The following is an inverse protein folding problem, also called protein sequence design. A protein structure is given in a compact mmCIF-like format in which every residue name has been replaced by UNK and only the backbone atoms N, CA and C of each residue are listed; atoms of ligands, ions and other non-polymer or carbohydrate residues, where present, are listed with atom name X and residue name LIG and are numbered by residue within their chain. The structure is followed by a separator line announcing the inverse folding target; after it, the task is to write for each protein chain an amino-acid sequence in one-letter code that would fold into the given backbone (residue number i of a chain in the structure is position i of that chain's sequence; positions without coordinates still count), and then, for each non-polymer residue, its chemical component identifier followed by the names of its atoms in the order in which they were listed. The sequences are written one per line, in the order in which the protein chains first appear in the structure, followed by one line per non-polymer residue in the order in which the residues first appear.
data_IF_040953149954
#
_entry.id   IF_040953149954
#
_cell.length_a   1.000
_cell.length_b   1.000
_cell.length_c   1.000
_cell.angle_alpha   90.00
_cell.angle_beta   90.00
_cell.angle_gamma   90.00
#
_symmetry.space_group_name_H-M   'P 1'
#
loop_
_entity.id
_entity.type
_entity.pdbx_description
1 polymer ?
#
# COMPACT_ATOMS: atom_id res chain seq x y z
N UNK A 1 -48.98 13.21 6.55
CA UNK A 1 -47.78 13.53 6.81
C UNK A 1 -47.54 14.25 8.05
N UNK A 2 -46.84 14.30 9.08
CA UNK A 2 -46.76 15.44 9.85
C UNK A 2 -45.43 15.83 9.60
N UNK A 3 -45.86 17.70 10.01
CA UNK A 3 -44.22 18.07 9.38
C UNK A 3 -43.11 17.93 9.90
N UNK A 4 -42.79 16.81 10.82
CA UNK A 4 -41.96 16.53 11.36
C UNK A 4 -41.44 15.38 10.55
N UNK A 5 -42.34 14.65 9.55
CA UNK A 5 -41.71 13.55 8.92
C UNK A 5 -41.61 13.98 7.60
N UNK A 6 -42.02 15.50 7.10
CA UNK A 6 -41.63 15.62 6.02
C UNK A 6 -39.95 16.28 6.50
N UNK A 7 -39.97 17.20 7.09
CA UNK A 7 -38.53 17.69 7.84
C UNK A 7 -37.21 16.25 7.73
N UNK A 8 -37.95 15.38 8.33
CA UNK A 8 -36.72 14.12 8.12
C UNK A 8 -36.23 13.37 7.08
N UNK A 9 -37.85 13.69 6.14
CA UNK A 9 -37.64 12.85 5.04
C UNK A 9 -36.33 13.66 4.09
N UNK A 10 -36.60 14.95 4.14
CA UNK A 10 -36.02 16.43 3.81
C UNK A 10 -34.11 16.19 3.77
N UNK A 11 -34.10 15.78 5.10
CA UNK A 11 -32.96 15.77 5.78
C UNK A 11 -32.03 14.70 5.47
N UNK A 12 -32.97 13.24 5.19
CA UNK A 12 -32.15 12.14 5.07
C UNK A 12 -31.78 12.44 3.04
N UNK A 13 -32.65 12.76 2.72
CA UNK A 13 -32.22 13.35 1.06
C UNK A 13 -31.26 13.57 1.07
N UNK A 14 -31.05 14.77 1.96
CA UNK A 14 -29.96 15.78 1.96
C UNK A 14 -28.37 15.40 2.32
N UNK A 15 -28.63 14.58 2.92
CA UNK A 15 -27.72 13.48 3.67
C UNK A 15 -27.08 12.40 2.70
N UNK A 16 -28.02 11.29 1.81
CA UNK A 16 -27.58 10.94 0.88
C UNK A 16 -26.98 11.67 -0.18
N UNK A 17 -27.74 12.87 -0.49
CA UNK A 17 -27.17 13.53 -1.67
C UNK A 17 -25.73 14.22 -1.47
N UNK A 18 -25.14 14.67 -0.18
CA UNK A 18 -24.10 14.51 0.21
C UNK A 18 -22.97 13.28 0.26
N UNK A 19 -23.57 12.18 1.11
CA UNK A 19 -22.63 11.21 0.53
C UNK A 19 -22.28 10.86 -0.77
N UNK A 20 -23.43 10.60 -1.50
CA UNK A 20 -22.96 10.39 -3.01
C UNK A 20 -22.08 11.54 -3.58
N UNK A 21 -22.42 12.50 -3.48
CA UNK A 21 -21.39 13.84 -3.82
C UNK A 21 -19.55 13.57 -3.57
N UNK A 22 -19.74 13.17 -2.17
CA UNK A 22 -18.46 13.04 -1.73
C UNK A 22 -17.63 11.39 -2.00
N UNK A 23 -18.73 10.90 -2.40
CA UNK A 23 -18.23 9.39 -3.15
C UNK A 23 -18.09 9.48 -4.17
N UNK A 24 -18.72 10.23 -5.31
CA UNK A 24 -17.86 10.95 -6.31
C UNK A 24 -16.69 11.59 -6.26
N UNK A 25 -16.71 12.41 -5.69
CA UNK A 25 -15.60 12.94 -5.49
C UNK A 25 -13.65 12.62 -5.21
N UNK A 26 -13.93 11.44 -3.89
CA UNK A 26 -13.43 10.63 -3.74
C UNK A 26 -12.85 9.61 -4.87
N UNK A 27 -13.49 9.20 -5.86
CA UNK A 27 -13.45 8.48 -6.76
C UNK A 27 -12.86 9.59 -7.88
N UNK A 28 -13.00 10.48 -8.06
CA UNK A 28 -12.11 11.29 -9.22
C UNK A 28 -10.59 11.38 -8.90
N UNK A 29 -10.58 11.55 -7.70
CA UNK A 29 -9.57 11.87 -7.00
C UNK A 29 -8.78 10.55 -7.14
N UNK A 30 -8.82 9.38 -6.88
CA UNK A 30 -8.37 7.91 -7.29
C UNK A 30 -8.11 7.72 -8.55
N UNK A 31 -8.82 8.28 -9.64
CA UNK A 31 -8.83 8.06 -11.10
C UNK A 31 -7.68 9.01 -11.59
N UNK A 32 -7.14 10.02 -10.63
CA UNK A 32 -5.77 11.31 -10.93
C UNK A 32 -4.72 9.50 -10.92
N UNK A 33 -4.47 8.55 -10.56
CA UNK A 33 -3.18 7.86 -10.03
C UNK A 33 -3.82 6.39 -10.34
N UNK A 34 -5.14 6.48 -10.70
CA UNK A 34 -5.14 4.15 -10.88
C UNK A 34 -6.69 3.64 -11.29
N UNK A 35 -6.78 3.43 -12.21
CA UNK A 35 -8.67 2.79 -12.72
C UNK A 35 -9.11 2.12 -11.17
N UNK A 36 -10.39 3.07 -11.70
CA UNK A 36 -11.12 1.83 -10.11
C UNK A 36 -11.01 0.64 -10.11
N UNK A 37 -11.20 -0.08 -11.19
CA UNK A 37 -10.90 -1.53 -11.39
C UNK A 37 -10.00 -2.24 -10.91
N UNK A 38 -8.39 -0.89 -10.55
CA UNK A 38 -7.22 -1.81 -10.11
C UNK A 38 -6.65 -1.85 -9.35
N UNK A 39 -6.03 -2.99 -8.54
CA UNK A 39 -5.63 -3.47 -7.27
C UNK A 39 -6.94 -3.73 -6.58
N UNK A 40 -6.60 -3.86 -5.00
CA UNK A 40 -7.89 -4.42 -3.88
C UNK A 40 -8.30 -2.98 -3.37
N UNK A 41 -9.37 -3.01 -2.80
CA UNK A 41 -10.19 -1.66 -1.90
C UNK A 41 -9.60 -1.07 -1.40
N UNK A 42 -8.72 -1.64 -0.24
CA UNK A 42 -7.88 -1.63 0.88
C UNK A 42 -6.93 -0.13 0.02
N UNK A 43 -6.31 -1.04 -1.05
CA UNK A 43 -4.61 0.30 -1.87
C UNK A 43 -4.90 1.40 -2.40
N UNK A 44 -7.11 1.28 -2.66
CA UNK A 44 -7.02 2.66 -3.28
C UNK A 44 -7.10 3.62 -2.31
N UNK A 45 -7.64 2.88 -0.87
CA UNK A 45 -7.82 4.01 0.25
C UNK A 45 -6.88 4.79 0.53
N UNK A 46 -5.45 3.65 0.77
CA UNK A 46 -4.11 4.55 0.85
C UNK A 46 -3.69 5.86 -0.19
N UNK A 47 -4.70 5.23 -1.36
CA UNK A 47 -3.85 6.17 -2.32
C UNK A 47 -4.81 7.49 -2.13
N UNK A 48 -6.45 7.39 -1.45
CA UNK A 48 -6.99 8.48 -1.50
C UNK A 48 -6.46 9.19 -0.08
N UNK A 49 -5.65 8.57 0.49
CA UNK A 49 -5.45 9.40 2.61
C UNK A 49 -3.96 10.38 1.86
N UNK A 50 -3.25 9.43 1.29
CA UNK A 50 -2.10 10.13 0.46
C UNK A 50 -2.53 11.64 -0.54
N UNK A 51 -3.73 11.83 -1.56
CA UNK A 51 -4.26 12.63 -2.07
C UNK A 51 -4.72 13.90 -1.01
N UNK A 52 -5.35 13.50 -0.19
CA UNK A 52 -6.14 13.99 1.30
C UNK A 52 -4.88 14.51 1.51
N UNK A 53 -3.59 14.06 1.57
CA UNK A 53 -2.24 14.72 2.22
C UNK A 53 -1.71 15.76 1.25
N UNK A 54 -2.00 15.90 -0.07
CA UNK A 54 -1.29 16.57 -0.68
C UNK A 54 -0.36 16.55 -1.36
N UNK A 55 -0.17 14.98 -1.78
CA UNK A 55 0.77 14.17 -2.09
C UNK A 55 0.50 14.52 -3.70
N UNK A 56 1.53 14.76 -4.77
CA UNK A 56 1.30 14.57 -6.04
C UNK A 56 0.43 13.10 -6.86
N UNK A 57 -0.25 13.53 -7.50
CA UNK A 57 -0.81 12.43 -7.85
C UNK A 57 0.15 11.64 -8.93
N UNK A 58 0.88 12.20 -9.56
CA UNK A 58 1.99 12.21 -10.32
C UNK A 58 3.20 11.53 -9.92
N UNK A 59 3.12 11.30 -7.99
CA UNK A 59 4.18 10.82 -7.30
C UNK A 59 3.86 9.23 -6.83
N UNK A 60 2.51 9.13 -7.06
CA UNK A 60 1.96 7.83 -6.58
C UNK A 60 1.95 6.94 -7.74
N UNK A 61 2.39 5.81 -7.06
CA UNK A 61 2.79 4.32 -8.50
C UNK A 61 1.95 3.38 -7.56
N UNK A 62 0.96 3.06 -8.26
CA UNK A 62 -0.22 1.82 -7.82
C UNK A 62 0.19 0.28 -8.84
N UNK A 63 0.03 -0.76 -7.80
CA UNK A 63 0.29 -2.08 -8.64
C UNK A 63 1.40 -2.02 -9.84
N UNK A 64 2.21 -1.90 -8.81
CA UNK A 64 3.83 -1.72 -9.79
C UNK A 64 4.40 -3.40 -10.22
N UNK A 65 4.72 -3.65 -11.23
CA UNK A 65 5.40 -4.71 -11.11
C UNK A 65 7.08 -4.95 -11.71
N UNK A 66 7.89 -4.81 -11.32
CA UNK A 66 8.91 -4.28 -10.70
C UNK A 66 10.04 -5.97 -11.52
N UNK A 67 10.76 -5.44 -12.37
CA UNK A 67 11.57 -6.77 -13.24
C UNK A 67 13.21 -6.70 -12.18
N UNK A 68 12.65 -7.56 -11.38
CA UNK A 68 14.74 -8.05 -10.78
C UNK A 68 15.42 -8.46 -12.09
N UNK A 69 16.58 -8.47 -11.59
CA UNK A 69 17.81 -8.81 -12.47
C UNK A 69 18.02 -10.23 -13.00
N UNK A 70 17.46 -11.51 -12.10
CA UNK A 70 17.16 -12.27 -12.44
C UNK A 70 15.48 -12.57 -13.25
N UNK A 71 15.33 -11.15 -13.73
CA UNK A 71 14.52 -11.50 -15.21
C UNK A 71 12.79 -12.11 -14.23
N UNK A 72 12.89 -12.29 -13.15
CA UNK A 72 11.82 -12.92 -12.30
C UNK A 72 11.03 -10.71 -12.27
N UNK A 73 9.53 -11.28 -11.74
CA UNK A 73 8.77 -9.89 -11.60
C UNK A 73 8.70 -10.31 -10.07
N UNK A 74 8.73 -8.69 -9.37
CA UNK A 74 7.69 -8.67 -7.54
C UNK A 74 6.64 -7.76 -8.26
N UNK A 75 5.06 -7.51 -7.29
CA UNK A 75 4.26 -6.52 -7.20
C UNK A 75 4.95 -6.22 -6.02
N UNK A 76 4.45 -4.74 -6.33
CA UNK A 76 4.20 -3.98 -5.04
C UNK A 76 2.91 -2.97 -5.28
N UNK A 77 2.05 -3.06 -3.79
CA UNK A 77 0.92 -2.35 -3.86
C UNK A 77 1.18 -0.51 -3.95
N UNK A 78 1.87 -0.24 -3.52
CA UNK A 78 2.12 1.36 -3.77
C UNK A 78 3.39 1.83 -3.56
N UNK A 79 4.04 2.89 -4.63
CA UNK A 79 5.16 3.40 -4.21
C UNK A 79 4.38 5.21 -4.33
N UNK A 80 5.43 5.95 -3.50
CA UNK A 80 5.23 7.24 -3.74
C UNK A 80 6.86 7.72 -3.85
N UNK A 81 7.10 8.80 -4.89
CA UNK A 81 8.22 9.39 -4.78
C UNK A 81 8.27 10.74 -4.06
N UNK A 82 8.95 10.88 -3.22
CA UNK A 82 8.92 11.98 -2.06
C UNK A 82 10.61 12.95 -2.05
N UNK A 83 10.30 14.12 -1.85
CA UNK A 83 11.77 15.00 -1.61
C UNK A 83 12.42 14.02 -0.54
N UNK A 84 12.43 13.16 0.62
CA UNK A 84 12.95 13.11 1.65
C UNK A 84 13.28 11.11 1.07
N UNK A 85 12.87 11.04 -0.08
CA UNK A 85 13.22 9.27 -0.58
C UNK A 85 12.16 8.52 -0.99
N UNK A 86 11.96 7.41 -0.97
CA UNK A 86 11.04 6.59 -1.67
C UNK A 86 9.93 6.33 -0.38
N UNK A 87 8.65 5.91 -0.38
CA UNK A 87 7.58 4.84 0.21
C UNK A 87 7.49 3.57 0.21
N UNK A 88 7.25 2.56 0.39
CA UNK A 88 7.17 1.47 -0.17
C UNK A 88 6.34 1.10 0.54
N UNK A 89 5.37 0.96 0.45
CA UNK A 89 3.16 0.61 1.04
C UNK A 89 3.49 -0.75 0.65
N UNK A 90 2.87 -1.47 1.87
CA UNK A 90 2.70 -3.13 1.57
C UNK A 90 1.46 -2.95 2.37
N UNK A 91 0.15 -3.46 1.92
CA UNK A 91 -1.28 -2.97 2.42
C UNK A 91 -1.91 -4.46 3.10
N UNK A 92 -2.21 -4.79 3.71
CA UNK A 92 -3.01 -6.01 4.76
C UNK A 92 -4.65 -5.73 4.67
N UNK A 93 -5.29 -6.75 4.52
CA UNK A 93 -6.82 -6.25 4.46
C UNK A 93 -7.38 -7.22 5.33
N UNK A 94 -6.77 -7.51 6.46
CA UNK A 94 -6.83 -8.95 7.57
C UNK A 94 -7.73 -8.44 8.68
N UNK A 95 -8.70 -9.55 9.21
CA UNK A 95 -9.29 -8.95 10.70
C UNK A 95 -8.94 -10.27 11.45
N UNK A 96 -9.48 -10.19 12.91
CA UNK A 96 -9.21 -10.76 14.29
C UNK A 96 -7.45 -10.24 14.69
N UNK A 97 -6.78 -11.60 15.28
CA UNK A 97 -5.48 -10.98 16.38
C UNK A 97 -4.40 -11.44 15.00
N UNK A 98 -3.59 -10.37 15.47
CA UNK A 98 -2.50 -10.07 14.66
C UNK A 98 -1.16 -10.41 15.67
N UNK A 99 -0.22 -11.58 15.29
CA UNK A 99 0.68 -11.68 16.58
C UNK A 99 1.94 -12.00 15.00
N UNK A 100 3.44 -11.53 15.63
CA UNK A 100 4.42 -11.95 14.74
C UNK A 100 5.38 -10.59 15.10
N UNK A 101 6.80 -11.02 14.45
CA UNK A 101 7.87 -10.05 14.74
C UNK A 101 8.72 -10.08 13.63
N UNK A 102 9.63 -9.00 13.30
CA UNK A 102 10.14 -9.03 12.01
C UNK A 102 11.45 -10.11 12.17
N UNK A 103 11.89 -10.67 12.45
CA UNK A 103 12.11 -12.19 12.57
C UNK A 103 11.88 -13.58 12.05
N UNK A 104 10.62 -13.49 12.14
CA UNK A 104 9.71 -14.76 12.09
C UNK A 104 9.21 -14.45 10.32
N UNK A 105 9.46 -15.53 9.40
CA UNK A 105 8.84 -15.80 8.37
C UNK A 105 7.70 -16.10 8.47
N UNK A 106 6.67 -16.36 9.44
CA UNK A 106 5.26 -16.31 9.15
C UNK A 106 4.56 -15.76 10.37
N UNK A 107 3.78 -14.84 10.09
CA UNK A 107 2.97 -13.60 10.72
C UNK A 107 1.53 -15.05 11.39
N UNK A 108 1.01 -14.58 12.15
CA UNK A 108 -0.06 -15.70 12.97
C UNK A 108 -1.30 -14.74 12.97
N UNK A 109 -2.01 -15.38 12.32
CA UNK A 109 -3.99 -14.16 12.48
C UNK A 109 -4.73 -15.07 12.89
N UNK A 110 -5.28 -14.93 14.20
CA UNK A 110 -6.12 -15.57 14.98
C UNK A 110 -7.37 -14.79 14.48
N UNK A 111 -8.85 -16.02 14.45
CA UNK A 111 -10.03 -15.47 14.03
C UNK A 111 -11.40 -16.31 15.07
N UNK A 112 -11.97 -15.68 14.83
CA UNK A 112 -13.24 -16.04 15.71
C UNK A 112 -12.87 -16.47 17.46
N UNK A 113 -12.16 -15.05 18.00
CA UNK A 113 -11.84 -15.41 19.41
C UNK A 113 -11.03 -16.44 19.86
N UNK A 114 -9.61 -16.61 18.87
CA UNK A 114 -8.48 -17.48 19.09
C UNK A 114 -9.07 -18.97 18.32
N UNK A 115 -10.26 -19.35 17.84
CA UNK A 115 -10.59 -20.75 17.55
C UNK A 115 -10.42 -20.80 16.05
N UNK A 116 -9.65 -19.83 15.50
CA UNK A 116 -9.07 -20.25 13.88
C UNK A 116 -7.68 -19.31 14.15
N UNK A 117 -6.73 -20.31 13.47
CA UNK A 117 -5.39 -19.97 13.36
C UNK A 117 -5.10 -20.14 12.03
N UNK A 118 -4.96 -18.74 11.40
CA UNK A 118 -3.70 -18.97 10.06
C UNK A 118 -2.33 -18.20 10.19
N UNK A 119 -1.72 -18.61 9.12
CA UNK A 119 -0.08 -18.16 8.61
C UNK A 119 -0.66 -17.44 7.45
N UNK A 120 0.47 -16.34 7.38
CA UNK A 120 0.44 -15.33 6.63
C UNK A 120 2.30 -15.05 6.52
N UNK A 121 2.71 -14.68 5.27
CA UNK A 121 4.43 -14.02 5.59
C UNK A 121 4.46 -12.75 5.84
N UNK A 122 5.12 -13.03 6.50
CA UNK A 122 5.45 -11.41 7.15
C UNK A 122 5.66 -10.27 6.25
N UNK A 123 4.86 -9.40 6.02
CA UNK A 123 4.84 -8.05 5.48
C UNK A 123 6.16 -7.26 5.56
N UNK A 124 6.53 -7.56 6.77
CA UNK A 124 8.03 -6.28 6.90
C UNK A 124 8.99 -7.50 6.18
N UNK A 125 8.92 -8.40 6.26
CA UNK A 125 10.07 -8.94 4.99
C UNK A 125 9.45 -8.95 3.49
N UNK A 126 8.41 -9.10 3.25
CA UNK A 126 7.85 -8.89 1.99
C UNK A 126 7.96 -7.43 1.17
N UNK A 127 7.90 -6.71 1.92
CA UNK A 127 7.99 -5.19 2.10
C UNK A 127 9.46 -4.82 1.47
N UNK A 128 10.61 -5.68 2.19
CA UNK A 128 12.09 -5.53 2.28
C UNK A 128 12.62 -5.83 1.23
N UNK A 129 11.77 -7.15 0.24
CA UNK A 129 12.58 -7.75 -0.77
C UNK A 129 11.77 -6.60 -1.51
N UNK A 130 10.77 -6.20 -2.01
CA UNK A 130 10.27 -5.18 -2.36
C UNK A 130 11.06 -4.26 -2.82
N UNK A 131 11.81 -3.62 -1.74
CA UNK A 131 12.79 -2.26 -1.26
C UNK A 131 14.08 -2.27 -1.65
N UNK A 132 14.81 -3.93 -1.98
CA UNK A 132 15.31 -4.81 -2.21
C UNK A 132 15.62 -4.40 -3.67
N UNK A 133 14.63 -5.17 -4.77
CA UNK A 133 14.06 -5.20 -5.90
C UNK A 133 14.74 -3.62 -6.40
N UNK A 134 13.62 -2.87 -5.74
CA UNK A 134 13.87 -1.49 -5.97
C UNK A 134 15.52 -1.17 -6.09
N UNK A 135 15.84 -1.06 -5.00
CA UNK A 135 17.32 -0.69 -4.81
C UNK A 135 18.17 -1.39 -6.05
N UNK A 136 18.51 -2.43 -6.55
CA UNK A 136 19.06 -3.26 -7.30
C UNK A 136 18.64 -2.67 -8.69
N UNK A 137 17.40 -1.77 -8.69
CA UNK A 137 17.07 -1.44 -10.53
C UNK A 137 17.43 0.59 -10.19
N UNK A 138 18.40 0.69 -9.18
CA UNK A 138 18.14 1.94 -8.92
C UNK A 138 19.68 2.29 -9.12
N UNK A 139 20.61 1.84 -9.47
CA UNK A 139 21.80 1.87 -9.39
C UNK A 139 22.90 3.33 -9.57
N UNK A 140 21.91 4.76 -10.26
CA UNK A 140 22.66 5.98 -9.78
C UNK A 140 21.82 6.80 -8.78
N UNK A 141 21.28 5.91 -7.84
CA UNK A 141 20.48 6.16 -6.56
C UNK A 141 20.86 5.75 -5.17
N UNK A 142 21.98 5.01 -5.26
CA UNK A 142 22.33 4.04 -4.23
C UNK A 142 21.87 3.77 -2.22
N UNK A 143 22.15 5.97 -2.60
CA UNK A 143 22.17 6.26 -1.08
C UNK A 143 20.65 6.90 -0.76
N UNK A 144 19.83 6.48 -1.84
CA UNK A 144 18.57 7.19 -1.31
C UNK A 144 17.71 6.52 -0.20
N UNK A 145 16.78 7.34 0.73
CA UNK A 145 16.38 7.14 1.48
C UNK A 145 15.29 6.14 1.24
N UNK A 146 14.76 5.06 1.87
CA UNK A 146 13.52 3.99 1.23
C UNK A 146 12.84 3.62 2.76
N UNK A 147 11.40 3.98 2.69
CA UNK A 147 10.61 4.05 4.30
C UNK A 147 9.62 2.55 3.77
N UNK A 148 9.99 2.02 4.60
CA UNK A 148 9.14 0.30 4.69
C UNK A 148 7.77 0.57 5.51
N UNK A 149 6.33 0.91 4.53
CA UNK A 149 5.06 1.45 5.61
C UNK A 149 4.08 0.15 5.15
N UNK A 150 3.84 -0.59 5.99
CA UNK A 150 3.17 -1.87 6.28
C UNK A 150 1.39 -1.16 6.70
N UNK A 151 0.97 -1.43 6.17
CA UNK A 151 -0.45 -1.17 6.83
C UNK A 151 -1.73 -2.45 6.90
N UNK A 152 -2.39 -2.19 7.89
CA UNK A 152 -3.33 -3.49 7.98
C UNK A 152 -4.34 -2.28 8.22
N UNK A 153 -5.76 -2.90 7.03
CA UNK A 153 -6.99 -2.10 7.06
C UNK A 153 -7.78 -3.85 7.35
N UNK A 154 -8.60 -3.67 7.47
CA UNK A 154 -10.21 -4.70 7.97
C UNK A 154 -10.21 -4.25 9.18
N UNK A 155 -11.05 -5.49 10.21
CA UNK A 155 -10.50 -4.98 11.54
C UNK A 155 -9.72 -5.80 12.26
N UNK A 156 -8.28 -5.69 12.08
CA UNK A 156 -7.68 -6.38 12.35
C UNK A 156 -6.89 -5.40 14.40
N UNK A 157 -6.82 -6.37 14.90
CA UNK A 157 -5.70 -5.74 16.11
C UNK A 157 -4.47 -6.60 16.45
N UNK A 158 -3.57 -5.76 16.67
CA UNK A 158 -1.72 -6.08 16.81
C UNK A 158 -2.17 -6.45 18.19
N UNK A 159 -1.88 -7.57 19.08
CA UNK A 159 -1.73 -8.23 19.86
C UNK A 159 -0.75 -8.36 20.47
N UNK A 160 0.46 -8.68 20.02
CA UNK A 160 1.93 -8.83 20.00
C UNK A 160 2.77 -8.89 18.19
N UNK A 161 3.19 -7.47 18.09
CA UNK A 161 3.76 -6.96 17.22
C UNK A 161 5.01 -6.46 17.30
N UNK A 162 5.92 -6.83 16.97
CA UNK A 162 7.54 -6.24 17.50
C UNK A 162 8.50 -6.54 16.88
N UNK A 163 8.77 -4.80 15.57
CA UNK A 163 9.90 -4.59 14.96
C UNK A 163 10.94 -3.35 15.30
N UNK A 164 11.88 -3.50 14.28
CA UNK A 164 12.89 -2.27 14.53
C UNK A 164 12.33 -1.15 13.84
N UNK A 165 11.76 -0.33 14.54
CA UNK A 165 11.90 0.87 13.64
C UNK A 165 12.42 2.14 12.75
N UNK A 166 13.52 1.41 12.39
CA UNK A 166 14.24 2.01 11.52
C UNK A 166 13.91 1.93 10.11
N UNK A 167 13.19 3.22 9.62
CA UNK A 167 12.85 3.46 8.11
C UNK A 167 11.69 2.25 8.29
N UNK A 168 10.97 1.59 8.71
CA UNK A 168 9.98 0.99 9.29
C UNK A 168 8.75 1.53 9.67
N UNK A 169 7.35 1.28 9.67
CA UNK A 169 6.03 1.32 10.04
C UNK A 169 5.11 0.00 9.61
N UNK A 170 5.06 -0.40 11.20
CA UNK A 170 3.07 -0.61 10.82
C UNK A 170 2.35 -0.21 11.55
N UNK A 171 1.52 0.12 10.42
CA UNK A 171 0.47 0.80 11.43
C UNK A 171 -1.01 0.27 10.85
N UNK A 172 -1.75 1.00 11.40
CA UNK A 172 -3.34 1.41 10.90
C UNK A 172 -3.46 2.36 9.79
N UNK A 173 -5.03 2.56 9.17
CA UNK A 173 -4.81 3.34 8.38
C UNK A 173 -5.13 4.83 8.74
N UNK A 174 -5.77 4.63 10.44
CA UNK A 174 -5.53 6.20 10.91
C UNK A 174 -4.33 6.85 10.70
N UNK A 175 -3.11 5.95 11.18
CA UNK A 175 -1.78 6.79 11.41
C UNK A 175 -0.89 7.12 9.80
N UNK A 176 -1.84 7.02 8.70
CA UNK A 176 -1.17 7.17 7.77
C UNK A 176 -0.52 8.48 7.01
N UNK A 177 -1.49 9.33 7.85
CA UNK A 177 -1.06 11.13 7.62
C UNK A 177 0.22 11.45 8.49
N UNK A 178 0.11 10.88 9.76
CA UNK A 178 1.39 10.96 10.59
C UNK A 178 1.87 10.49 9.73
N UNK A 179 2.18 9.17 9.63
CA UNK A 179 3.70 8.68 9.57
C UNK A 179 4.04 9.45 8.06
N UNK A 180 3.77 9.19 6.96
CA UNK A 180 3.64 10.40 5.72
C UNK A 180 4.36 11.95 6.22
N UNK A 181 3.44 12.53 6.82
CA UNK A 181 4.08 13.95 7.71
C UNK A 181 5.49 13.43 7.92
N UNK A 182 5.73 12.33 8.98
CA UNK A 182 6.72 12.72 9.36
C UNK A 182 8.16 12.12 8.36
N UNK A 183 7.45 11.36 7.41
CA UNK A 183 8.61 11.07 6.58
C UNK A 183 9.22 12.55 5.60
N UNK A 184 7.61 13.17 5.31
CA UNK A 184 8.37 14.76 4.76
C UNK A 184 8.56 15.61 5.15
N UNK A 185 8.38 15.01 6.60
CA UNK A 185 9.98 16.45 7.63
C UNK A 185 11.30 15.95 7.82
N UNK A 186 11.50 14.71 7.01
CA UNK A 186 13.15 13.58 7.21
C UNK A 186 13.73 15.20 5.78
N UNK A 187 15.26 15.40 6.49
CA UNK A 187 15.84 16.19 5.32
C UNK A 187 15.76 15.46 3.95
N UNK A 188 16.16 16.44 3.08
CA UNK A 188 15.69 16.16 1.41
C UNK A 188 16.59 15.56 0.90
N UNK A 189 16.70 14.19 0.01
CA UNK A 189 16.94 13.08 -0.08
C UNK A 189 18.17 13.80 -1.23
N UNK A 190 19.12 13.44 -1.24
CA UNK A 190 20.39 13.40 -2.51
C UNK A 190 20.08 12.76 -3.39
N UNK A 191 19.49 12.90 -4.63
CA UNK A 191 19.11 12.44 -5.40
C UNK A 191 20.09 12.55 -6.81
N UNK A 192 20.84 11.17 -7.23
CA UNK A 192 21.80 10.95 -8.15
C UNK A 192 21.21 11.50 -9.60
N UNK A 193 19.66 10.25 -10.12
CA UNK A 193 19.38 10.92 -11.19
C UNK A 193 17.62 10.48 -10.81
N UNK A 194 16.82 11.75 -10.82
CA UNK A 194 15.16 11.19 -10.62
C UNK A 194 14.93 10.57 -12.04
N UNK A 195 15.34 10.89 -12.91
CA UNK A 195 14.61 10.62 -14.29
C UNK A 195 14.63 8.92 -13.71
N UNK A 196 15.64 8.52 -13.53
CA UNK A 196 15.83 6.97 -13.70
C UNK A 196 14.51 6.35 -12.65
N UNK A 197 14.31 6.95 -11.22
CA UNK A 197 13.29 6.66 -10.45
C UNK A 197 12.15 6.94 -11.39
N UNK A 198 11.84 7.43 -11.95
CA UNK A 198 10.43 7.68 -12.45
C UNK A 198 10.30 7.32 -13.79
N UNK A 199 11.29 7.00 -14.73
CA UNK A 199 11.37 5.54 -14.86
C UNK A 199 10.94 4.50 -14.85
N UNK A 200 11.61 3.90 -14.14
CA UNK A 200 11.28 2.80 -12.82
C UNK A 200 10.13 1.98 -13.01
N UNK A 201 9.59 3.59 -12.24
CA UNK A 201 8.07 3.25 -11.21
C UNK A 201 7.24 3.28 -12.69
N UNK A 202 7.30 4.02 -13.55
CA UNK A 202 6.54 4.13 -14.83
C UNK A 202 6.48 2.86 -15.91
N UNK A 203 7.20 2.58 -15.89
CA UNK A 203 7.78 0.96 -16.59
C UNK A 203 6.71 0.02 -15.68
N UNK A 204 7.40 0.02 -14.42
CA UNK A 204 6.38 -0.97 -13.41
C UNK A 204 4.99 -0.89 -13.20
N UNK A 205 4.61 0.01 -13.64
CA UNK A 205 3.02 0.27 -13.67
C UNK A 205 2.36 -0.24 -14.98
N UNK A 206 3.05 0.09 -16.00
CA UNK A 206 3.23 -0.61 -17.03
C UNK A 206 3.17 -2.05 -17.73
N UNK A 207 4.13 -2.36 -16.74
CA UNK A 207 4.06 -4.00 -16.39
C UNK A 207 3.15 -4.21 -15.81
N UNK A 208 2.11 -4.23 -15.27
CA UNK A 208 0.68 -4.17 -14.19
C UNK A 208 0.05 -4.39 -15.31
N UNK A 209 -0.10 -3.33 -16.53
CA UNK A 209 -1.53 -4.11 -17.47
C UNK A 209 -0.84 -4.39 -18.13
N UNK A 210 0.18 -5.47 -18.47
CA UNK A 210 0.29 -6.65 -19.37
C UNK A 210 0.23 -7.77 -18.68
N UNK A 211 -0.67 -8.38 -19.57
CA UNK A 211 -1.69 -9.42 -18.49
C UNK A 211 -0.57 -11.07 -18.84
N UNK A 212 0.37 -11.01 -19.54
CA UNK A 212 1.49 -12.15 -19.51
C UNK A 212 2.34 -12.09 -18.26
N UNK A 213 2.95 -10.84 -18.05
CA UNK A 213 3.52 -10.60 -16.83
C UNK A 213 2.90 -10.97 -15.61
N UNK A 214 1.75 -10.60 -15.23
CA UNK A 214 0.48 -10.80 -14.14
C UNK A 214 0.59 -12.05 -14.16
N UNK A 215 -0.16 -12.59 -15.19
CA UNK A 215 -0.13 -13.97 -15.16
C UNK A 215 1.38 -15.27 -14.59
N UNK A 216 2.45 -15.04 -15.57
CA UNK A 216 3.72 -15.08 -14.68
C UNK A 216 4.25 -14.92 -13.57
N UNK A 217 3.67 -13.69 -12.52
CA UNK A 217 3.70 -13.70 -11.27
C UNK A 217 2.67 -14.31 -10.54
N UNK A 218 1.22 -14.22 -11.01
CA UNK A 218 0.35 -15.15 -9.98
C UNK A 218 1.18 -16.68 -10.62
N UNK A 219 1.58 -17.32 -11.40
CA UNK A 219 1.91 -18.89 -11.29
C UNK A 219 3.53 -18.85 -10.23
N UNK A 220 4.18 -18.13 -10.35
CA UNK A 220 5.55 -18.08 -9.95
C UNK A 220 5.09 -17.95 -8.21
N UNK A 221 4.25 -16.74 -8.12
CA UNK A 221 3.64 -16.60 -6.67
C UNK A 221 3.03 -18.07 -5.98
N UNK A 222 2.25 -18.87 -6.97
CA UNK A 222 1.59 -19.85 -6.12
C UNK A 222 2.38 -21.29 -6.42
N UNK A 223 3.38 -21.79 -7.07
CA UNK A 223 4.44 -22.32 -7.15
C UNK A 223 5.10 -22.26 -5.87
N UNK A 224 5.57 -21.28 -5.60
CA UNK A 224 6.04 -20.97 -4.09
C UNK A 224 5.77 -21.16 -3.03
N UNK A 225 4.42 -21.40 -2.91
CA UNK A 225 3.14 -21.06 -1.93
C UNK A 225 3.30 -22.69 -1.93
N UNK A 226 3.04 -23.44 -2.62
CA UNK A 226 2.78 -24.58 -2.42
C UNK A 226 4.14 -25.64 -2.12
N UNK A 227 5.30 -25.28 -2.29
CA UNK A 227 6.48 -25.44 -2.05
C UNK A 227 7.18 -26.00 -1.14
N UNK A 228 6.64 -24.59 -0.19
CA UNK A 228 7.24 -24.00 0.90
C UNK A 228 6.34 -24.32 2.19
N UNK A 229 5.78 -24.84 2.12
CA UNK A 229 4.52 -25.65 3.17
C UNK A 229 5.22 -27.04 3.60
#
# INVERSE_FOLDING_TARGET
MSLISIILLVCLILAIGYYVYVKRKERELIKQVTPINRGEWSERRVILELLKEGINPKAIFHDLYIQKPSGEYTQVDIVVATKAGIIVFEVKDYSGWIFGNEYQKYWTQLLAYGKEKHRFYNPIMQNSGHIEAIRKCLPQNPGIPIYSVVVFYGSSEFKNVTYNANNTFVIYPRSIRQVVSEILMQPNAKFGNKHEIMNLFTKAVQNGIDHTIVSSQIRYAAYYSRNKS
#
